data_IF_731382935509
#
_entry.id   IF_731382935509
#
_cell.length_a   1.000
_cell.length_b   1.000
_cell.length_c   1.000
_cell.angle_alpha   90.00
_cell.angle_beta   90.00
_cell.angle_gamma   90.00
#
_symmetry.space_group_name_H-M   'P 1'
#
loop_
_entity.id
_entity.type
_entity.pdbx_description
1 polymer ?
#
# COMPACT_ATOMS: atom_id res chain seq x y z
N UNK A 1 -61.29 -34.12 -11.67
CA UNK A 1 -60.37 -33.33 -11.76
C UNK A 1 -59.79 -33.39 -10.22
N UNK A 2 -59.02 -34.15 -9.84
CA UNK A 2 -58.32 -35.30 -9.26
C UNK A 2 -57.69 -34.70 -7.65
N UNK A 3 -58.23 -34.60 -6.66
CA UNK A 3 -57.71 -34.78 -5.81
C UNK A 3 -56.36 -34.70 -4.81
N UNK A 4 -55.89 -34.09 -5.87
CA UNK A 4 -54.01 -33.95 -5.00
C UNK A 4 -54.04 -32.20 -5.10
N UNK A 5 -55.12 -31.79 -4.90
CA UNK A 5 -54.63 -29.91 -5.06
C UNK A 5 -55.76 -29.33 -3.81
N UNK A 6 -56.32 -30.40 -3.20
CA UNK A 6 -56.56 -29.67 -1.31
C UNK A 6 -55.17 -29.63 -0.24
N UNK A 7 -54.51 -30.86 -0.49
CA UNK A 7 -53.45 -30.57 1.10
C UNK A 7 -52.30 -30.00 0.75
N UNK A 8 -52.32 -29.08 -0.21
CA UNK A 8 -51.24 -27.83 -0.36
C UNK A 8 -51.56 -26.53 0.20
N UNK A 9 -53.53 -26.27 -0.14
CA UNK A 9 -53.50 -25.44 0.41
C UNK A 9 -53.53 -24.82 1.89
N UNK A 10 -53.94 -26.35 2.46
CA UNK A 10 -54.37 -25.93 4.04
C UNK A 10 -52.95 -26.06 4.66
N UNK A 11 -51.36 -26.09 4.48
CA UNK A 11 -50.28 -26.02 5.24
C UNK A 11 -50.10 -24.70 4.77
N UNK A 12 -50.52 -23.84 4.08
CA UNK A 12 -49.93 -22.12 4.10
C UNK A 12 -50.37 -21.44 5.03
N UNK A 13 -51.40 -22.15 5.43
CA UNK A 13 -52.03 -20.87 6.44
C UNK A 13 -51.56 -20.83 8.14
N UNK A 14 -51.14 -22.24 8.42
CA UNK A 14 -50.67 -22.84 9.53
C UNK A 14 -49.26 -21.85 10.07
N UNK A 15 -48.39 -21.75 9.01
CA UNK A 15 -47.25 -20.92 8.58
C UNK A 15 -47.07 -19.64 9.14
N UNK A 16 -48.03 -18.85 8.86
CA UNK A 16 -48.02 -16.85 8.58
C UNK A 16 -48.58 -17.02 10.52
N UNK A 17 -49.29 -17.64 11.28
CA UNK A 17 -50.18 -17.32 12.32
C UNK A 17 -48.77 -17.09 13.83
N UNK A 18 -48.01 -17.66 13.46
CA UNK A 18 -46.95 -18.51 14.67
C UNK A 18 -45.53 -17.33 14.79
N UNK A 19 -45.09 -16.51 13.68
CA UNK A 19 -44.70 -15.51 13.55
C UNK A 19 -45.00 -13.88 14.19
N UNK A 20 -46.51 -13.86 14.43
CA UNK A 20 -46.91 -12.54 15.15
C UNK A 20 -46.63 -12.24 16.60
N UNK A 21 -46.02 -13.04 16.97
CA UNK A 21 -45.88 -13.17 18.45
C UNK A 21 -44.77 -12.88 18.87
N UNK A 22 -43.62 -12.22 18.45
CA UNK A 22 -42.67 -12.13 18.78
C UNK A 22 -42.44 -10.63 18.78
N UNK A 23 -42.25 -10.27 20.30
CA UNK A 23 -41.59 -8.66 20.48
C UNK A 23 -40.42 -8.53 19.89
N UNK A 24 -40.17 -7.91 19.10
CA UNK A 24 -39.19 -7.27 18.80
C UNK A 24 -38.66 -6.15 19.41
N UNK A 25 -38.02 -6.33 20.30
CA UNK A 25 -37.15 -5.93 21.43
C UNK A 25 -36.00 -4.61 20.51
N UNK A 26 -36.57 -3.50 20.01
CA UNK A 26 -35.90 -2.33 18.96
C UNK A 26 -34.80 -2.02 20.16
N UNK A 27 -33.31 -2.81 19.47
CA UNK A 27 -32.08 -2.12 19.38
C UNK A 27 -31.62 -0.89 19.24
N UNK A 28 -31.92 0.16 19.81
CA UNK A 28 -31.70 1.53 19.40
C UNK A 28 -30.43 1.33 18.80
N UNK A 29 -29.89 1.86 17.75
CA UNK A 29 -28.36 2.11 17.41
C UNK A 29 -27.61 2.90 18.31
N UNK A 30 -26.50 2.81 19.00
CA UNK A 30 -25.67 3.50 19.91
C UNK A 30 -24.88 4.61 18.56
N UNK A 31 -25.77 5.55 18.84
CA UNK A 31 -25.61 6.82 18.38
C UNK A 31 -23.87 7.50 18.88
N UNK A 32 -22.99 6.82 17.83
CA UNK A 32 -21.59 7.17 17.93
C UNK A 32 -21.73 8.90 17.65
N UNK A 33 -21.29 9.39 18.61
CA UNK A 33 -20.95 11.12 18.59
C UNK A 33 -19.72 11.79 17.64
N UNK A 34 -20.44 12.90 16.82
CA UNK A 34 -19.43 13.02 15.86
C UNK A 34 -17.61 12.74 15.68
N UNK A 35 -17.07 11.92 14.86
CA UNK A 35 -15.67 11.97 14.73
C UNK A 35 -15.20 13.27 14.63
N UNK A 36 -14.43 13.48 15.66
CA UNK A 36 -12.97 14.67 15.39
C UNK A 36 -12.51 14.51 14.65
N UNK A 37 -12.69 15.48 13.70
CA UNK A 37 -11.07 15.21 12.19
C UNK A 37 -9.94 15.79 12.94
N UNK A 38 -8.98 14.65 12.65
CA UNK A 38 -7.36 15.01 13.72
C UNK A 38 -7.33 16.22 12.38
N UNK A 39 -6.81 17.38 13.97
CA UNK A 39 -6.48 18.41 13.22
C UNK A 39 -5.33 18.55 12.74
N UNK A 40 -4.36 18.61 11.21
CA UNK A 40 -3.06 18.44 10.59
C UNK A 40 -2.34 19.69 11.13
N UNK A 41 -1.64 19.86 12.02
CA UNK A 41 -0.48 20.36 12.50
C UNK A 41 0.47 19.69 13.39
N UNK A 42 1.78 20.16 12.42
CA UNK A 42 3.06 19.66 13.30
C UNK A 42 3.34 20.28 14.16
N UNK A 43 3.58 19.90 15.31
CA UNK A 43 4.38 20.56 16.49
C UNK A 43 5.01 19.19 17.87
N UNK A 44 6.55 19.75 17.53
CA UNK A 44 7.10 18.80 18.46
C UNK A 44 6.49 19.09 20.27
N UNK A 45 6.40 18.40 20.67
CA UNK A 45 7.23 17.90 22.33
C UNK A 45 6.47 16.81 23.53
N UNK A 46 6.47 15.72 23.60
CA UNK A 46 6.46 14.90 24.14
C UNK A 46 6.68 13.60 24.14
N UNK A 47 7.54 13.27 25.07
CA UNK A 47 7.53 11.68 25.91
C UNK A 47 6.36 10.91 26.25
N UNK A 48 5.66 10.95 25.48
CA UNK A 48 4.44 10.45 26.07
C UNK A 48 4.19 8.94 25.11
N UNK A 49 4.38 7.81 25.52
CA UNK A 49 4.83 6.37 24.67
C UNK A 49 3.17 5.91 24.33
N UNK A 50 2.74 6.51 23.55
CA UNK A 50 1.56 6.19 22.65
C UNK A 50 1.78 5.01 22.00
N UNK A 51 0.88 3.61 22.30
CA UNK A 51 1.32 2.30 21.94
C UNK A 51 1.30 2.14 20.16
N UNK A 52 2.36 2.66 19.75
CA UNK A 52 2.43 2.62 18.59
C UNK A 52 2.53 0.87 17.77
N UNK A 53 1.28 0.46 16.88
CA UNK A 53 1.66 -0.92 16.35
C UNK A 53 2.42 -0.98 15.18
N UNK A 54 3.54 -1.60 14.76
CA UNK A 54 4.28 -1.77 13.97
C UNK A 54 4.12 -1.78 12.34
N UNK A 55 4.33 -0.91 11.41
CA UNK A 55 3.83 -0.54 10.05
C UNK A 55 4.88 -0.73 9.38
N UNK A 56 5.20 -1.65 7.77
CA UNK A 56 6.15 -1.87 7.27
C UNK A 56 6.93 -0.61 7.02
N UNK A 57 6.51 0.61 7.02
CA UNK A 57 7.27 1.86 6.87
C UNK A 57 8.26 1.93 8.09
N UNK A 58 7.90 1.33 9.74
CA UNK A 58 9.08 1.54 10.89
C UNK A 58 10.12 0.34 9.86
N UNK A 59 9.79 0.01 9.44
CA UNK A 59 11.38 -1.10 8.79
C UNK A 59 11.91 -0.51 8.01
N UNK A 60 11.56 0.22 6.98
CA UNK A 60 12.10 1.16 5.77
C UNK A 60 12.69 2.79 5.89
N UNK A 61 13.52 2.87 5.40
CA UNK A 61 13.97 4.34 5.42
C UNK A 61 14.14 4.14 3.86
N UNK A 62 13.89 5.41 2.95
CA UNK A 62 14.40 5.42 1.50
C UNK A 62 14.89 6.60 1.60
N UNK A 63 16.07 6.82 0.49
CA UNK A 63 16.95 7.90 0.52
C UNK A 63 16.68 8.31 -1.35
N UNK A 64 16.44 9.30 -1.67
CA UNK A 64 15.94 9.72 -3.21
C UNK A 64 16.93 10.97 -3.64
N UNK A 65 17.15 10.56 -4.48
CA UNK A 65 17.82 11.76 -5.43
C UNK A 65 17.73 11.55 -6.80
N UNK A 66 17.76 12.58 -7.84
CA UNK A 66 17.67 12.67 -9.12
C UNK A 66 18.54 12.76 -10.27
N UNK A 67 19.00 11.70 -10.34
CA UNK A 67 20.20 12.19 -11.73
C UNK A 67 20.15 12.40 -12.95
N UNK A 68 20.42 14.03 -12.87
CA UNK A 68 20.17 14.39 -14.85
C UNK A 68 21.61 13.63 -15.93
N UNK A 69 20.79 13.84 -16.54
CA UNK A 69 21.73 13.25 -18.14
C UNK A 69 22.78 14.77 -18.10
N UNK A 70 24.19 14.18 -17.50
CA UNK A 70 25.30 15.45 -17.94
C UNK A 70 25.32 15.53 -19.62
N UNK A 71 25.33 14.94 -20.34
CA UNK A 71 25.98 14.73 -21.48
C UNK A 71 25.70 14.85 -22.70
N UNK A 72 24.28 14.25 -22.71
CA UNK A 72 23.43 13.96 -23.56
C UNK A 72 21.63 13.88 -23.63
N UNK A 73 20.85 15.04 -24.42
CA UNK A 73 19.90 15.28 -24.31
C UNK A 73 18.85 14.23 -24.58
N UNK A 74 19.62 13.05 -25.26
CA UNK A 74 18.91 11.51 -25.11
C UNK A 74 18.77 10.68 -24.14
N UNK A 75 19.42 10.86 -22.98
CA UNK A 75 19.49 10.33 -21.61
C UNK A 75 18.14 10.40 -20.53
N UNK A 76 17.23 9.87 -20.29
CA UNK A 76 16.42 10.07 -19.21
C UNK A 76 16.78 10.76 -17.95
N UNK A 77 16.05 11.37 -17.22
CA UNK A 77 16.58 11.68 -15.69
C UNK A 77 15.97 10.95 -15.06
N UNK A 78 16.82 10.22 -14.31
CA UNK A 78 16.80 8.88 -13.41
C UNK A 78 16.69 9.27 -11.85
N UNK A 79 15.26 8.93 -11.44
CA UNK A 79 15.08 9.00 -9.86
C UNK A 79 15.81 7.95 -9.34
N UNK A 80 16.78 8.04 -8.77
CA UNK A 80 17.35 6.72 -8.18
C UNK A 80 16.94 6.97 -6.40
N UNK A 81 16.39 5.58 -5.80
CA UNK A 81 15.64 5.37 -4.63
C UNK A 81 16.26 4.24 -4.00
N UNK A 82 17.34 4.68 -3.04
CA UNK A 82 18.03 3.47 -1.90
C UNK A 82 17.12 3.01 -0.84
N UNK A 83 16.74 1.74 -1.00
CA UNK A 83 16.10 1.27 0.51
C UNK A 83 16.73 1.08 1.52
N UNK A 84 16.88 1.28 2.69
CA UNK A 84 17.75 1.00 3.50
C UNK A 84 16.84 0.34 4.63
N UNK A 85 16.38 -1.07 4.63
CA UNK A 85 16.17 -1.61 5.03
C UNK A 85 16.36 -2.48 6.22
N UNK A 86 15.78 -2.72 7.60
CA UNK A 86 16.18 -2.97 9.05
C UNK A 86 16.74 -4.07 9.19
N UNK A 87 17.85 -4.89 9.87
CA UNK A 87 18.36 -6.18 9.66
C UNK A 87 17.11 -7.15 10.30
N UNK A 88 17.42 -8.23 9.46
CA UNK A 88 16.05 -8.92 10.36
C UNK A 88 14.42 -8.88 9.35
N UNK A 89 14.94 -8.02 8.39
CA UNK A 89 13.58 -7.87 7.22
C UNK A 89 14.07 -7.25 6.23
N UNK A 90 12.53 -7.24 5.27
CA UNK A 90 12.78 -7.55 3.82
C UNK A 90 11.51 -7.37 3.49
N UNK A 91 11.49 -6.59 1.93
CA UNK A 91 10.82 -6.49 1.37
C UNK A 91 10.12 -7.52 -0.11
N UNK A 92 9.35 -7.26 -0.42
CA UNK A 92 8.72 -8.42 -1.68
C UNK A 92 9.27 -7.44 -3.17
N UNK A 93 9.96 -8.11 -3.78
CA UNK A 93 10.81 -8.03 -4.75
C UNK A 93 9.02 -7.33 -6.11
N UNK A 94 9.54 -6.76 -7.45
CA UNK A 94 8.58 -6.64 -8.52
C UNK A 94 9.47 -7.12 -9.90
N UNK A 95 8.76 -8.44 -10.49
CA UNK A 95 7.48 -8.83 -9.23
C UNK A 95 7.77 -9.91 -8.51
N UNK A 96 6.64 -9.78 -7.27
CA UNK A 96 6.40 -10.30 -6.57
C UNK A 96 6.66 -12.10 -6.91
N UNK A 97 7.29 -12.86 -6.29
CA UNK A 97 7.16 -14.61 -6.41
C UNK A 97 5.91 -15.02 -6.33
N UNK A 98 4.87 -14.43 -5.67
CA UNK A 98 3.77 -15.19 -5.71
C UNK A 98 2.81 -14.56 -5.99
N UNK A 99 1.88 -14.34 -6.09
CA UNK A 99 0.48 -13.75 -6.61
C UNK A 99 0.06 -12.82 -5.33
N UNK A 100 -0.10 -13.61 -4.34
CA UNK A 100 -0.58 -12.98 -2.96
C UNK A 100 0.46 -11.96 -2.12
N UNK A 101 1.52 -12.03 -2.44
CA UNK A 101 2.46 -11.19 -2.15
C UNK A 101 2.48 -9.61 -2.51
N UNK A 102 2.52 -9.05 -1.72
CA UNK A 102 2.46 -7.72 -2.28
C UNK A 102 3.58 -7.37 -3.07
N UNK A 103 4.21 -6.79 -3.64
CA UNK A 103 5.30 -6.08 -4.11
C UNK A 103 6.21 -5.04 -4.20
N UNK A 104 6.90 -4.21 -4.13
CA UNK A 104 7.54 -3.45 -3.94
C UNK A 104 7.10 -2.36 -5.18
N UNK A 105 5.92 -0.84 -5.15
CA UNK A 105 5.57 -0.61 -6.30
C UNK A 105 6.04 1.06 -6.10
N UNK A 106 6.63 1.96 -6.95
CA UNK A 106 6.96 3.27 -7.20
C UNK A 106 5.84 3.70 -7.77
N UNK A 107 5.47 5.31 -7.23
CA UNK A 107 4.59 6.05 -7.69
C UNK A 107 5.06 7.63 -8.03
N UNK A 108 4.41 8.27 -8.90
CA UNK A 108 5.29 9.79 -8.49
C UNK A 108 3.89 10.40 -9.01
N UNK A 109 4.18 11.50 -8.09
CA UNK A 109 2.73 12.89 -8.39
C UNK A 109 3.91 14.08 -8.51
N UNK A 110 3.30 14.76 -9.86
CA UNK A 110 3.98 16.15 -10.09
C UNK A 110 2.90 17.33 -10.22
N UNK A 111 2.61 18.15 -8.85
CA UNK A 111 1.51 18.87 -8.96
C UNK A 111 0.35 18.19 -8.82
N UNK A 112 0.03 17.58 -7.66
CA UNK A 112 -1.06 16.25 -7.49
C UNK A 112 -1.74 15.79 -8.90
N UNK A 113 -0.74 15.96 -10.24
CA UNK A 113 -1.24 14.77 -10.83
C UNK A 113 -0.47 13.46 -11.20
N UNK A 114 -1.19 12.07 -11.32
CA UNK A 114 0.38 11.05 -11.50
C UNK A 114 0.33 11.31 -12.67
N UNK A 115 2.17 10.54 -12.31
CA UNK A 115 2.78 10.54 -13.62
C UNK A 115 3.52 9.16 -14.03
N UNK A 116 3.70 8.48 -15.17
CA UNK A 116 3.81 7.28 -15.58
C UNK A 116 5.42 7.15 -15.22
N UNK A 117 5.98 6.47 -14.85
CA UNK A 117 7.11 5.99 -14.45
C UNK A 117 8.08 4.74 -15.21
N UNK A 118 8.73 4.79 -16.15
CA UNK A 118 9.49 3.73 -16.65
C UNK A 118 10.45 2.95 -15.90
N UNK A 119 10.13 1.80 -14.92
CA UNK A 119 10.77 1.20 -14.22
C UNK A 119 11.01 0.02 -14.53
N UNK A 120 12.40 -0.05 -14.77
CA UNK A 120 13.34 -1.49 -14.61
C UNK A 120 13.31 -1.79 -13.17
N UNK A 121 12.63 -2.73 -12.71
CA UNK A 121 13.06 -3.11 -11.41
C UNK A 121 14.55 -4.12 -10.82
N UNK A 122 15.24 -4.02 -10.23
CA UNK A 122 16.35 -4.86 -10.14
C UNK A 122 15.37 -6.16 -9.87
N UNK A 123 16.26 -7.62 -10.42
CA UNK A 123 16.37 -8.58 -9.99
C UNK A 123 16.12 -8.70 -7.81
N UNK A 124 15.16 -9.09 -8.02
CA UNK A 124 15.03 -9.30 -6.32
C UNK A 124 16.09 -10.69 -5.67
N UNK A 125 16.50 -10.53 -4.55
CA UNK A 125 17.38 -11.55 -4.03
C UNK A 125 16.39 -12.84 -3.29
N UNK A 126 17.63 -13.55 -3.81
CA UNK A 126 16.72 -15.20 -2.71
C UNK A 126 16.81 -14.89 -1.53
N UNK A 127 15.20 -14.72 -0.61
CA UNK A 127 15.28 -14.54 0.80
C UNK A 127 15.91 -15.85 1.88
N UNK A 128 15.91 -17.37 0.96
CA UNK A 128 16.04 -18.74 1.36
C UNK A 128 14.09 -18.89 2.29
N UNK A 129 13.38 -17.94 2.14
CA UNK A 129 11.76 -18.60 2.51
C UNK A 129 11.37 -19.65 1.40
N UNK A 130 10.70 -20.31 1.67
CA UNK A 130 10.29 -21.47 0.37
C UNK A 130 8.75 -21.31 1.13
N UNK A 131 7.74 -20.45 -0.01
CA UNK A 131 6.21 -20.48 0.40
C UNK A 131 5.61 -21.49 -1.01
N UNK A 132 4.88 -21.85 -0.11
CA UNK A 132 4.04 -22.70 -1.41
C UNK A 132 5.21 -24.01 -2.61
N UNK A 133 5.57 -24.32 -2.26
CA UNK A 133 7.58 -24.80 -2.78
C UNK A 133 8.04 -23.83 -3.56
N UNK A 134 7.76 -22.53 -3.74
CA UNK A 134 8.53 -21.22 -4.45
C UNK A 134 9.60 -20.71 -3.60
N UNK A 135 10.65 -20.66 -4.10
CA UNK A 135 11.66 -19.31 -3.17
C UNK A 135 11.46 -18.33 -3.58
N UNK A 136 11.24 -17.46 -2.37
CA UNK A 136 10.74 -16.29 -2.60
C UNK A 136 11.96 -15.14 -2.73
N UNK A 137 11.49 -13.72 -3.81
CA UNK A 137 12.49 -13.09 -4.34
C UNK A 137 12.30 -11.49 -3.46
N UNK A 138 13.17 -11.30 -2.79
CA UNK A 138 12.91 -9.77 -1.84
C UNK A 138 14.07 -8.82 -2.20
N UNK A 139 13.99 -7.78 -1.60
CA UNK A 139 14.70 -7.06 -1.74
C UNK A 139 15.24 -6.61 -0.32
N UNK A 140 16.35 -6.47 -0.10
CA UNK A 140 16.89 -6.15 1.28
C UNK A 140 17.81 -4.68 1.23
N UNK A 141 18.48 -4.81 2.09
CA UNK A 141 18.84 -3.35 2.89
C UNK A 141 20.10 -3.07 1.52
N UNK A 142 20.23 -1.58 1.16
CA UNK A 142 21.20 -1.48 0.19
C UNK A 142 20.46 -1.35 -1.67
N UNK A 143 19.16 -1.88 -1.78
CA UNK A 143 18.66 -2.08 -3.07
C UNK A 143 18.05 -0.93 -3.38
N UNK A 144 18.75 -0.55 -4.95
CA UNK A 144 18.56 0.24 -5.42
C UNK A 144 17.54 0.35 -7.04
N UNK A 145 16.30 1.21 -6.14
CA UNK A 145 15.16 1.05 -7.51
C UNK A 145 15.72 2.17 -8.43
N UNK A 146 15.66 2.11 -9.80
CA UNK A 146 15.35 3.21 -10.74
C UNK A 146 14.14 3.22 -11.86
N UNK A 147 13.93 4.55 -11.60
CA UNK A 147 12.78 5.04 -12.56
C UNK A 147 13.38 6.28 -13.36
N UNK A 148 12.74 6.10 -14.76
CA UNK A 148 12.98 7.03 -15.52
C UNK A 148 12.28 7.89 -15.75
N UNK A 149 12.26 9.12 -15.71
CA UNK A 149 10.90 10.26 -16.27
C UNK A 149 11.32 10.66 -17.50
N UNK A 150 9.98 10.69 -18.27
CA UNK A 150 9.98 10.82 -19.60
C UNK A 150 10.57 12.71 -19.50
N UNK A 151 11.09 13.27 -20.74
CA UNK A 151 11.34 14.98 -21.10
C UNK A 151 9.94 15.52 -19.97
N UNK A 152 9.08 15.26 -20.61
CA UNK A 152 7.48 15.95 -20.11
C UNK A 152 7.59 15.70 -18.66
N UNK A 153 7.93 14.96 -17.78
CA UNK A 153 7.14 14.42 -16.64
C UNK A 153 8.52 15.50 -15.98
N UNK A 154 10.01 15.27 -16.52
CA UNK A 154 10.87 16.17 -16.03
C UNK A 154 10.74 17.44 -16.30
N UNK A 155 10.12 18.49 -17.37
CA UNK A 155 9.69 19.84 -17.52
C UNK A 155 8.58 20.22 -16.45
N UNK A 156 7.59 18.93 -16.83
CA UNK A 156 6.76 19.76 -14.96
C UNK A 156 7.54 19.96 -14.00
N UNK A 157 8.14 18.61 -13.59
CA UNK A 157 8.87 18.68 -12.18
C UNK A 157 9.55 19.91 -12.39
N UNK A 158 10.37 20.47 -13.23
CA UNK A 158 11.15 21.61 -12.78
C UNK A 158 10.36 22.90 -12.92
N UNK A 159 9.23 22.80 -13.71
CA UNK A 159 8.09 23.92 -13.85
C UNK A 159 7.25 24.36 -12.45
N UNK A 160 7.01 23.13 -11.81
CA UNK A 160 6.44 22.72 -10.69
C UNK A 160 7.06 22.96 -9.12
N UNK A 161 8.46 23.09 -9.60
CA UNK A 161 9.28 23.06 -8.29
C UNK A 161 9.78 22.04 -7.23
N UNK A 162 8.96 20.73 -7.25
CA UNK A 162 8.75 19.49 -6.01
C UNK A 162 7.79 18.02 -7.12
N UNK A 163 8.09 17.17 -6.78
CA UNK A 163 7.57 15.94 -7.11
C UNK A 163 7.36 15.11 -5.71
N UNK A 164 6.31 14.38 -5.67
CA UNK A 164 6.20 13.36 -4.53
C UNK A 164 6.04 12.26 -4.89
N UNK A 165 7.05 11.01 -4.75
CA UNK A 165 7.61 9.79 -4.57
C UNK A 165 6.71 9.29 -3.39
N UNK A 166 6.35 8.26 -4.20
CA UNK A 166 5.52 7.32 -2.84
C UNK A 166 5.86 5.77 -3.59
N UNK A 167 6.21 4.94 -2.45
CA UNK A 167 6.89 3.52 -2.24
C UNK A 167 6.52 2.64 -1.47
N UNK A 168 5.11 2.42 -1.90
CA UNK A 168 4.54 0.74 -1.78
C UNK A 168 5.51 -0.51 -1.45
N UNK A 169 5.68 -0.29 0.03
CA UNK A 169 6.01 -2.05 0.51
C UNK A 169 5.45 -2.39 1.40
N UNK A 170 5.64 -4.26 1.58
CA UNK A 170 5.33 -4.71 2.81
C UNK A 170 6.81 -5.62 3.29
N UNK A 171 6.47 -4.94 4.30
CA UNK A 171 8.08 -5.41 5.18
C UNK A 171 7.51 -6.56 5.94
N UNK A 172 8.53 -7.57 5.48
CA UNK A 172 8.31 -9.15 6.44
C UNK A 172 9.62 -9.40 6.62
N UNK A 173 9.23 -10.18 8.06
CA UNK A 173 10.79 -10.53 9.51
C UNK A 173 11.21 -11.84 8.67
N UNK A 174 12.55 -12.06 8.80
CA UNK A 174 13.05 -13.24 8.49
C UNK A 174 12.48 -14.49 8.99
N UNK A 175 11.79 -13.96 9.93
CA UNK A 175 10.99 -15.41 10.93
C UNK A 175 9.54 -15.61 10.69
N UNK A 176 9.32 -14.82 8.97
CA UNK A 176 7.78 -14.99 8.66
C UNK A 176 6.77 -14.23 9.18
N UNK A 177 6.98 -12.82 9.96
CA UNK A 177 6.06 -12.19 10.12
C UNK A 177 6.06 -11.67 9.39
N UNK A 178 4.77 -10.49 8.77
CA UNK A 178 4.62 -9.70 7.93
C UNK A 178 3.81 -8.52 8.14
N UNK A 179 4.37 -7.35 8.27
CA UNK A 179 3.42 -6.55 8.61
C UNK A 179 2.29 -6.11 7.23
N UNK A 180 1.32 -4.90 8.02
CA UNK A 180 0.72 -4.55 6.70
C UNK A 180 0.96 -3.74 5.68
N UNK A 181 0.88 -3.75 4.13
CA UNK A 181 1.57 -2.77 3.68
C UNK A 181 1.41 -1.16 3.87
N UNK A 182 2.34 -0.72 3.39
CA UNK A 182 2.79 1.13 3.88
C UNK A 182 3.15 1.53 2.29
N UNK A 183 2.86 2.88 2.69
CA UNK A 183 3.30 3.94 1.65
C UNK A 183 4.30 4.51 2.22
N UNK A 184 5.55 4.81 1.99
CA UNK A 184 6.76 5.61 1.89
C UNK A 184 6.72 6.88 1.03
N UNK A 185 6.71 7.67 1.75
CA UNK A 185 6.26 9.71 0.92
C UNK A 185 7.84 10.06 1.14
N UNK A 186 8.28 10.44 -0.04
CA UNK A 186 9.66 11.81 -0.29
C UNK A 186 8.21 12.60 -0.69
N UNK A 187 8.69 13.45 -0.76
CA UNK A 187 8.89 14.68 -1.17
C UNK A 187 10.34 15.47 -2.03
N UNK A 188 10.70 15.46 -2.81
CA UNK A 188 11.30 15.78 -3.80
C UNK A 188 11.67 17.04 -4.59
N UNK A 189 12.33 18.09 -3.66
CA UNK A 189 12.57 19.58 -4.67
C UNK A 189 13.41 19.60 -5.80
N UNK A 190 12.82 20.37 -6.53
CA UNK A 190 13.81 20.49 -8.04
C UNK A 190 14.87 21.47 -7.70
N UNK A 191 16.15 20.90 -7.72
CA UNK A 191 17.18 21.93 -7.37
C UNK A 191 18.06 21.67 -9.00
N UNK A 192 18.39 22.75 -9.29
CA UNK A 192 19.37 23.58 -10.67
C UNK A 192 20.54 22.84 -10.47
#
# INVERSE_FOLDING_TARGET
MTRKYWYVALTIIAVFAILAGGRYVSHTPSTHGPIAAPDGTNGRNGRNGAFHMPTSADKVHMTVHLALPRDSPASPAVLVVRLDIRKGWHVNANPASLPFLIPTVEKVTIAGSPVALDIAYPRGRNSHIVLQGTAIRVYNNDTVLKASLSGQALDRFKATGSLILGVMVQSCSDKGICLPPATLISNLPYHS
#
